data_IF_114123520309
#
_entry.id   IF_114123520309
#
_cell.length_a   1.000
_cell.length_b   1.000
_cell.length_c   1.000
_cell.angle_alpha   90.00
_cell.angle_beta   90.00
_cell.angle_gamma   90.00
#
_symmetry.space_group_name_H-M   'P 1'
#
loop_
_entity.id
_entity.type
_entity.pdbx_description
1 polymer ?
#
# COMPACT_ATOMS: atom_id res chain seq x y z
N UNK A 1 -9.00 -14.62 -12.19
CA UNK A 1 -7.75 -14.02 -11.58
C UNK A 1 -6.24 -14.72 -11.21
N UNK A 2 -5.53 -14.47 -11.16
CA UNK A 2 -3.64 -14.53 -11.06
C UNK A 2 -3.77 -14.80 -9.70
N UNK A 3 -3.62 -16.02 -9.10
CA UNK A 3 -3.07 -16.20 -7.67
C UNK A 3 -1.19 -15.00 -8.07
N UNK A 4 -1.46 -13.73 -7.31
CA UNK A 4 -0.08 -13.38 -7.16
C UNK A 4 0.40 -13.88 -5.62
N UNK A 5 1.17 -14.50 -5.77
CA UNK A 5 2.48 -14.63 -4.57
C UNK A 5 2.66 -13.26 -3.88
N UNK A 6 1.44 -13.33 -2.90
CA UNK A 6 1.99 -12.31 -1.60
C UNK A 6 2.81 -12.31 -1.12
N UNK A 7 4.23 -12.08 -1.88
CA UNK A 7 5.63 -11.61 -1.25
C UNK A 7 5.62 -10.50 0.04
N UNK A 8 4.27 -9.84 0.17
CA UNK A 8 4.77 -8.78 0.62
C UNK A 8 2.87 -8.36 0.68
N UNK A 9 2.12 -8.06 1.91
CA UNK A 9 1.00 -7.34 1.88
C UNK A 9 1.55 -5.90 3.11
N UNK A 10 1.30 -4.90 2.72
CA UNK A 10 1.10 -3.27 3.61
C UNK A 10 -0.42 -3.22 3.84
N UNK A 11 -1.00 -3.08 4.88
CA UNK A 11 -1.92 -1.90 4.88
C UNK A 11 -1.99 -1.19 5.71
N UNK A 12 -2.34 -0.04 5.10
CA UNK A 12 -1.97 1.35 5.92
C UNK A 12 -3.19 1.62 6.84
N UNK A 13 -2.56 2.51 8.29
CA UNK A 13 -3.18 2.21 9.66
C UNK A 13 -3.80 3.85 9.30
N UNK A 14 -3.49 4.64 8.50
CA UNK A 14 -4.19 5.79 8.52
C UNK A 14 -5.14 6.14 7.05
N UNK A 15 -6.42 6.02 7.17
CA UNK A 15 -7.39 6.45 6.08
C UNK A 15 -6.88 7.25 5.16
N UNK A 16 -5.99 9.10 5.30
CA UNK A 16 -6.01 9.63 4.49
C UNK A 16 -4.67 9.08 3.81
N UNK A 17 -5.29 8.96 2.57
CA UNK A 17 -3.64 8.78 1.58
C UNK A 17 -3.50 7.37 1.61
N UNK A 18 -3.83 6.40 1.03
CA UNK A 18 -3.37 4.94 1.32
C UNK A 18 -2.61 4.95 -0.33
N UNK A 19 -2.87 5.73 -1.23
CA UNK A 19 -2.45 6.16 -2.55
C UNK A 19 -2.35 7.68 -3.02
N UNK A 20 -1.29 8.35 -3.31
CA UNK A 20 -1.35 10.08 -3.68
C UNK A 20 -0.72 9.80 -4.82
N UNK A 21 -0.88 11.32 -4.99
CA UNK A 21 0.13 11.75 -6.38
C UNK A 21 0.75 13.08 -6.13
N UNK A 22 1.78 13.47 -6.46
CA UNK A 22 2.70 14.86 -6.44
C UNK A 22 2.93 14.97 -7.11
N UNK A 23 3.09 16.34 -7.98
CA UNK A 23 3.79 16.97 -9.03
C UNK A 23 5.75 16.91 -8.95
N UNK A 24 5.93 15.80 -9.97
CA UNK A 24 7.58 15.78 -9.73
C UNK A 24 8.09 13.81 -9.26
N UNK A 25 6.82 13.50 -8.87
CA UNK A 25 6.75 12.06 -8.04
C UNK A 25 5.89 11.15 -8.47
N UNK A 26 6.47 10.13 -8.84
CA UNK A 26 5.72 9.04 -9.12
C UNK A 26 3.95 8.81 -7.77
N UNK A 27 3.59 7.85 -7.73
CA UNK A 27 2.51 7.54 -7.24
C UNK A 27 3.51 7.03 -5.66
N UNK A 28 2.43 7.53 -4.80
CA UNK A 28 2.60 7.30 -2.79
C UNK A 28 2.12 6.19 -2.77
N UNK A 29 2.65 5.84 -1.47
CA UNK A 29 1.25 5.12 -0.33
C UNK A 29 1.53 5.26 0.92
N UNK A 30 0.80 6.03 1.77
CA UNK A 30 0.42 5.83 2.90
C UNK A 30 1.12 7.43 2.75
N UNK A 31 1.34 8.36 3.99
CA UNK A 31 1.73 9.41 4.19
C UNK A 31 3.49 9.31 3.66
N UNK A 32 3.95 9.05 2.03
CA UNK A 32 5.13 9.59 2.23
C UNK A 32 5.90 8.24 2.21
N UNK A 33 5.23 6.84 2.90
CA UNK A 33 5.79 5.59 3.39
C UNK A 33 6.77 5.29 1.96
N UNK A 34 6.15 4.93 1.22
CA UNK A 34 6.37 4.69 -0.03
C UNK A 34 6.37 5.27 -1.57
N UNK A 35 7.05 5.84 -1.82
CA UNK A 35 6.89 6.81 -2.66
C UNK A 35 8.20 7.06 -3.64
N UNK A 36 7.95 6.93 -5.35
CA UNK A 36 8.74 7.09 -7.04
C UNK A 36 9.43 8.38 -6.69
N UNK A 37 10.48 8.51 -7.02
CA UNK A 37 11.10 9.37 -7.30
C UNK A 37 12.79 9.01 -8.39
N UNK A 38 12.34 9.63 -9.85
CA UNK A 38 13.28 9.27 -10.65
C UNK A 38 13.10 7.75 -11.17
N UNK A 39 14.44 7.51 -11.21
CA UNK A 39 14.20 5.41 -11.34
C UNK A 39 14.04 4.57 -10.23
N UNK A 40 13.76 5.25 -9.04
CA UNK A 40 13.52 4.19 -8.04
C UNK A 40 12.52 4.64 -7.09
N UNK A 41 12.71 3.70 -6.15
CA UNK A 41 11.39 3.73 -5.26
C UNK A 41 12.26 4.20 -3.57
N UNK A 42 11.29 5.04 -2.88
CA UNK A 42 11.70 5.20 -1.10
C UNK A 42 10.98 4.85 -0.16
N UNK A 43 11.21 4.02 0.54
CA UNK A 43 10.88 3.59 2.03
C UNK A 43 11.19 3.95 3.05
N UNK A 44 10.12 5.30 3.76
CA UNK A 44 10.41 5.71 4.92
C UNK A 44 9.13 5.87 6.05
N UNK A 45 9.04 4.24 6.21
CA UNK A 45 7.33 3.99 6.76
C UNK A 45 7.51 4.81 7.87
N UNK A 46 5.98 5.18 8.12
CA UNK A 46 5.26 6.06 9.03
C UNK A 46 3.93 5.91 9.43
N UNK A 47 3.45 5.09 8.42
CA UNK A 47 1.89 4.93 8.43
C UNK A 47 1.76 3.59 7.93
N UNK A 48 2.56 2.67 7.09
CA UNK A 48 3.11 1.46 7.25
C UNK A 48 4.25 0.44 8.27
N UNK A 49 3.38 -0.54 8.46
CA UNK A 49 4.28 -1.41 9.50
C UNK A 49 5.92 -1.93 8.12
N UNK A 50 7.08 -1.85 8.92
CA UNK A 50 8.52 -2.65 8.11
C UNK A 50 7.92 -3.73 7.89
N UNK A 51 8.05 -3.16 6.06
CA UNK A 51 7.45 -4.64 5.11
C UNK A 51 9.12 -5.27 4.17
N UNK A 52 10.18 -4.91 5.30
CA UNK A 52 11.38 -5.97 4.87
C UNK A 52 11.62 -5.17 3.74
N UNK A 53 11.94 -3.77 3.16
CA UNK A 53 12.19 -3.57 2.20
C UNK A 53 13.45 -2.50 2.79
N UNK A 54 14.48 -2.44 1.69
CA UNK A 54 15.21 -1.36 2.39
C UNK A 54 15.11 0.01 1.98
N UNK A 55 15.39 1.26 2.64
CA UNK A 55 15.67 2.64 1.98
C UNK A 55 15.39 3.41 0.85
N UNK A 56 15.93 2.52 -0.33
CA UNK A 56 15.69 2.63 -1.79
C UNK A 56 15.91 1.19 -2.36
N UNK A 57 14.88 0.88 -2.76
CA UNK A 57 14.66 -0.20 -3.68
C UNK A 57 13.75 0.04 -5.30
N UNK A 58 13.63 -1.02 -5.89
CA UNK A 58 13.20 -0.59 -7.59
C UNK A 58 11.66 -1.63 -7.50
N UNK A 59 10.66 -1.17 -8.02
CA UNK A 59 9.68 -1.87 -8.23
C UNK A 59 9.24 -1.88 -9.79
N UNK A 60 8.93 -2.91 -10.03
CA UNK A 60 8.94 -2.87 -11.94
C UNK A 60 7.33 -2.90 -11.66
N UNK A 61 6.37 -3.85 -11.09
CA UNK A 61 5.17 -3.42 -11.03
C UNK A 61 4.43 -3.53 -10.13
N UNK A 62 3.46 -2.62 -9.66
CA UNK A 62 2.59 -2.46 -8.71
C UNK A 62 1.33 -2.47 -8.81
N UNK A 63 0.03 -3.19 -7.78
CA UNK A 63 -0.84 -3.30 -8.33
C UNK A 63 -2.10 -2.80 -6.76
N UNK A 64 -3.00 -1.82 -6.88
CA UNK A 64 -3.83 -1.27 -5.75
C UNK A 64 -5.02 -1.80 -5.71
N UNK A 65 -5.66 -2.29 -4.72
CA UNK A 65 -6.56 -2.92 -4.34
C UNK A 65 -7.77 -1.84 -3.64
N UNK A 66 -9.00 -1.36 -4.00
CA UNK A 66 -9.64 -1.19 -2.89
C UNK A 66 -10.93 -2.04 -2.21
N UNK A 67 -10.44 -2.26 -1.13
CA UNK A 67 -10.83 -3.45 -0.51
C UNK A 67 -12.86 -2.77 -0.13
N UNK A 68 -13.91 -2.80 -0.66
CA UNK A 68 -14.92 -2.23 -0.04
C UNK A 68 -15.49 -3.17 1.22
N UNK A 69 -14.97 -2.84 2.48
CA UNK A 69 -15.50 -3.69 3.88
C UNK A 69 -17.47 -3.79 3.57
N UNK A 70 -17.44 -5.36 3.49
CA UNK A 70 -18.98 -5.84 3.04
C UNK A 70 -18.92 -6.14 4.96
N UNK A 71 -19.52 -5.44 5.55
CA UNK A 71 -19.99 -5.55 6.89
C UNK A 71 -20.94 -6.97 6.54
N UNK A 72 -20.01 -8.12 7.63
CA UNK A 72 -21.11 -9.33 7.68
C UNK A 72 -21.89 -9.23 8.70
N UNK A 73 -23.01 -9.55 8.66
CA UNK A 73 -23.99 -9.35 10.11
C UNK A 73 -24.39 -10.44 10.18
N UNK A 74 -24.20 -11.34 11.73
CA UNK A 74 -24.64 -12.79 11.59
C UNK A 74 -26.43 -12.82 12.46
N UNK A 75 -26.94 -13.27 11.56
CA UNK A 75 -28.15 -13.18 12.38
C UNK A 75 -28.57 -14.05 13.11
N UNK A 76 -28.13 -14.49 14.36
CA UNK A 76 -28.67 -15.33 15.13
C UNK A 76 -30.33 -15.58 15.50
N UNK A 77 -30.84 -16.54 14.85
CA UNK A 77 -31.99 -16.76 15.23
C UNK A 77 -32.03 -17.23 16.42
N UNK A 78 -32.88 -16.79 17.35
CA UNK A 78 -33.18 -17.40 18.64
C UNK A 78 -34.34 -18.32 18.77
#
# INVERSE_FOLDING_TARGET
YKDVKRDTLGIAHKEKSAVCCKNGYGPFFGDIDIYFIGNGCHSAPNSYPNIGKPNKFVIDDYEVFQEFMIKTYVIERK
#
